data_IF_754938439641
#
_entry.id   IF_754938439641
#
_cell.length_a   1.000
_cell.length_b   1.000
_cell.length_c   1.000
_cell.angle_alpha   90.00
_cell.angle_beta   90.00
_cell.angle_gamma   90.00
#
_symmetry.space_group_name_H-M   'P 1'
#
loop_
_entity.id
_entity.type
_entity.pdbx_description
1 polymer ?
#
# COMPACT_ATOMS: atom_id res chain seq x y z
N UNK A 1 18.17 -10.46 10.63
CA UNK A 1 16.92 -10.65 11.61
C UNK A 1 16.24 -8.97 11.67
N UNK A 2 16.67 -7.98 11.19
CA UNK A 2 15.60 -6.70 11.48
C UNK A 2 16.80 -5.56 9.90
N UNK A 3 17.49 -5.73 9.98
CA UNK A 3 18.40 -5.17 8.87
C UNK A 3 18.31 -5.32 7.54
N UNK A 4 18.31 -7.14 7.39
CA UNK A 4 17.50 -7.86 6.02
C UNK A 4 16.70 -7.39 5.32
N UNK A 5 15.60 -6.95 6.37
CA UNK A 5 14.14 -6.64 6.50
C UNK A 5 14.21 -5.38 5.67
N UNK A 6 14.87 -4.12 6.68
CA UNK A 6 15.13 -3.02 6.01
C UNK A 6 15.53 -2.72 4.83
N UNK A 7 16.72 -3.58 4.25
CA UNK A 7 17.40 -3.62 2.95
C UNK A 7 16.72 -3.72 2.38
N UNK A 8 15.43 -4.80 2.70
CA UNK A 8 14.56 -5.04 1.25
C UNK A 8 13.34 -4.51 1.24
N UNK A 9 12.71 -3.51 2.01
CA UNK A 9 11.93 -2.63 1.92
C UNK A 9 12.28 -1.19 1.26
N UNK A 10 14.16 -0.75 2.05
CA UNK A 10 14.48 0.09 1.18
C UNK A 10 14.90 -0.22 -0.02
N UNK A 11 15.35 -1.12 -0.47
CA UNK A 11 15.71 -1.96 -2.05
C UNK A 11 14.14 -1.53 -2.64
N UNK A 12 13.29 -2.21 -2.62
CA UNK A 12 12.11 -1.74 -3.44
C UNK A 12 11.69 -0.10 -3.59
N UNK A 13 11.50 0.07 -2.02
CA UNK A 13 11.40 1.68 -2.41
C UNK A 13 12.19 2.67 -3.23
N UNK A 14 13.28 2.47 -3.15
CA UNK A 14 14.46 3.21 -4.56
C UNK A 14 13.77 2.25 -5.58
N UNK A 15 13.48 1.39 -6.02
CA UNK A 15 12.98 1.16 -7.00
C UNK A 15 11.96 1.25 -7.56
N UNK A 16 10.89 1.49 -6.88
CA UNK A 16 9.81 2.27 -6.85
C UNK A 16 9.89 3.84 -7.15
N UNK A 17 10.79 4.35 -6.64
CA UNK A 17 11.39 6.08 -6.65
C UNK A 17 12.01 6.18 -8.11
N UNK A 18 12.89 4.88 -8.70
CA UNK A 18 13.50 5.35 -9.53
C UNK A 18 12.34 5.01 -10.72
N UNK A 19 11.57 4.19 -10.75
CA UNK A 19 10.40 3.79 -11.32
C UNK A 19 9.16 4.60 -11.78
N UNK A 20 8.88 5.41 -10.57
CA UNK A 20 8.17 7.04 -10.69
C UNK A 20 8.69 7.99 -11.62
N UNK A 21 10.45 8.05 -11.41
CA UNK A 21 10.68 9.56 -12.27
C UNK A 21 11.00 8.64 -13.43
N UNK A 22 10.57 7.40 -14.23
CA UNK A 22 10.98 7.28 -15.40
C UNK A 22 9.77 6.79 -16.50
N UNK A 23 8.78 6.12 -15.20
CA UNK A 23 7.30 5.76 -16.32
C UNK A 23 6.47 6.28 -15.44
N UNK A 24 5.97 6.49 -13.99
CA UNK A 24 4.67 7.14 -13.24
C UNK A 24 4.97 7.77 -12.84
N UNK A 25 5.08 9.22 -13.27
CA UNK A 25 5.43 10.14 -12.02
C UNK A 25 4.36 10.47 -11.39
N UNK A 26 3.08 10.01 -11.71
CA UNK A 26 1.62 10.68 -10.90
C UNK A 26 1.47 9.58 -9.81
N UNK A 27 2.13 8.63 -9.57
CA UNK A 27 2.15 7.66 -8.67
C UNK A 27 3.64 8.09 -7.89
N UNK A 28 2.92 7.84 -6.44
CA UNK A 28 4.47 8.01 -5.11
C UNK A 28 5.02 6.70 -5.65
N UNK A 29 6.27 6.91 -5.65
CA UNK A 29 7.35 6.34 -5.63
C UNK A 29 7.16 4.68 -4.81
N UNK A 30 6.65 5.38 -3.15
CA UNK A 30 6.50 4.17 -2.42
C UNK A 30 5.31 3.11 -3.06
N UNK A 31 4.30 3.84 -3.20
CA UNK A 31 3.21 2.92 -3.32
C UNK A 31 3.33 1.64 -4.45
N UNK A 32 4.44 2.55 -6.03
CA UNK A 32 5.30 1.61 -6.64
C UNK A 32 5.80 0.27 -6.25
N UNK A 33 6.78 0.44 -4.75
CA UNK A 33 7.69 -0.33 -4.35
C UNK A 33 6.73 -1.32 -3.70
N UNK A 34 5.59 -0.87 -2.85
CA UNK A 34 4.92 -1.67 -2.19
C UNK A 34 4.17 -2.86 -3.46
N UNK A 35 3.91 -2.47 -4.85
CA UNK A 35 3.15 -3.20 -5.24
C UNK A 35 4.45 -4.22 -5.88
N UNK A 36 5.42 -3.69 -6.47
CA UNK A 36 6.81 -4.42 -6.89
C UNK A 36 7.12 -5.30 -5.82
N UNK A 37 7.09 -5.18 -4.62
CA UNK A 37 7.48 -6.08 -3.38
C UNK A 37 6.09 -7.26 -3.40
N UNK A 38 4.74 -6.58 -3.53
CA UNK A 38 3.93 -7.58 -3.29
C UNK A 38 4.14 -8.83 -5.02
N UNK A 39 4.49 -8.39 -5.71
CA UNK A 39 4.60 -8.98 -7.21
C UNK A 39 5.73 -10.40 -6.76
N UNK A 40 6.56 -9.45 -6.01
CA UNK A 40 8.02 -10.70 -5.77
C UNK A 40 7.51 -11.38 -4.96
N UNK A 41 6.97 -10.54 -3.61
CA UNK A 41 6.26 -12.01 -2.54
C UNK A 41 5.33 -13.47 -2.88
N UNK A 42 4.59 -12.74 -4.13
CA UNK A 42 4.02 -13.46 -4.62
C UNK A 42 4.40 -14.46 -5.47
N UNK A 43 5.61 -14.30 -6.44
CA UNK A 43 6.45 -15.20 -7.12
C UNK A 43 6.88 -16.09 -6.43
N UNK A 44 7.97 -15.36 -5.05
CA UNK A 44 8.74 -16.14 -4.64
C UNK A 44 7.51 -17.45 -3.08
N UNK A 45 6.40 -16.81 -3.09
CA UNK A 45 5.66 -18.00 -2.20
C UNK A 45 5.64 -17.79 -0.90
N UNK A 46 6.51 -17.04 -0.37
CA UNK A 46 6.74 -16.95 1.46
C UNK A 46 7.48 -15.25 1.35
N UNK A 47 6.79 -14.88 2.97
CA UNK A 47 7.35 -14.06 3.15
C UNK A 47 8.25 -14.02 4.26
N UNK A 48 9.56 -13.59 4.19
CA UNK A 48 10.41 -13.99 5.03
C UNK A 48 9.81 -12.97 6.51
N UNK A 49 10.67 -13.73 7.40
CA UNK A 49 10.45 -13.57 8.43
C UNK A 49 11.17 -12.03 9.04
N UNK A 50 11.84 -12.02 8.21
CA UNK A 50 13.13 -10.41 8.37
C UNK A 50 12.24 -9.32 7.87
N UNK A 51 11.64 -9.27 6.68
CA UNK A 51 10.61 -8.99 6.39
C UNK A 51 9.30 -8.23 7.24
N UNK A 52 8.44 -9.25 7.81
CA UNK A 52 7.61 -8.94 8.42
C UNK A 52 8.05 -7.98 9.93
N UNK A 53 9.33 -8.96 10.28
CA UNK A 53 9.74 -8.09 12.06
C UNK A 53 9.95 -6.48 11.56
N UNK A 54 10.73 -6.32 10.11
CA UNK A 54 10.61 -4.26 9.85
C UNK A 54 9.63 -4.26 9.49
N UNK A 55 8.73 -4.75 8.64
CA UNK A 55 7.61 -4.13 8.63
C UNK A 55 6.67 -3.17 9.76
N UNK A 56 6.61 -4.71 10.68
CA UNK A 56 6.06 -4.79 12.19
C UNK A 56 6.75 -3.73 12.92
N UNK A 57 7.67 -3.36 12.90
CA UNK A 57 8.51 -1.98 13.57
C UNK A 57 8.18 -0.64 12.80
N UNK A 58 7.90 -0.73 11.41
CA UNK A 58 7.42 0.63 10.90
C UNK A 58 6.13 0.67 11.29
N UNK A 59 5.11 -0.31 11.41
CA UNK A 59 3.84 -0.05 11.75
C UNK A 59 3.71 0.48 13.21
N UNK A 60 4.39 0.85 14.08
CA UNK A 60 4.49 1.10 15.24
C UNK A 60 4.31 3.04 15.23
N UNK A 61 5.15 3.58 13.99
CA UNK A 61 5.41 4.75 13.46
C UNK A 61 3.67 5.15 12.85
N UNK A 62 3.07 4.19 12.49
CA UNK A 62 2.21 4.73 11.31
C UNK A 62 1.30 5.99 12.08
N UNK A 63 1.51 6.41 13.43
CA UNK A 63 0.72 7.53 13.69
C UNK A 63 1.21 9.01 13.88
N UNK A 64 2.56 8.78 13.18
CA UNK A 64 3.76 9.65 13.10
C UNK A 64 3.51 9.91 11.15
N UNK A 65 3.32 8.82 10.89
CA UNK A 65 3.33 9.25 8.81
C UNK A 65 1.72 9.28 8.89
N UNK A 66 0.72 9.36 9.49
CA UNK A 66 -0.79 9.57 9.65
C UNK A 66 -0.60 11.41 9.60
N UNK A 67 0.43 12.37 10.61
CA UNK A 67 0.25 13.33 10.93
C UNK A 67 0.01 14.51 9.72
N UNK A 68 1.14 14.63 8.70
CA UNK A 68 1.04 15.09 7.46
C UNK A 68 -0.21 15.16 7.01
N UNK A 69 -0.81 14.01 6.82
CA UNK A 69 -2.28 14.24 5.98
C UNK A 69 -3.02 14.71 6.93
N UNK A 70 -3.34 14.41 8.41
CA UNK A 70 -4.17 14.89 9.35
C UNK A 70 -4.08 16.34 9.01
N UNK A 71 -2.54 16.81 9.36
CA UNK A 71 -2.23 18.61 9.67
C UNK A 71 -2.60 19.01 8.00
N UNK A 72 -2.44 18.64 7.08
CA UNK A 72 -3.77 18.68 5.45
C UNK A 72 -5.03 19.07 5.60
N UNK A 73 -5.60 18.17 6.54
CA UNK A 73 -6.92 18.22 6.71
C UNK A 73 -7.13 19.36 7.37
N UNK A 74 -6.53 19.80 8.33
CA UNK A 74 -7.03 21.00 9.66
C UNK A 74 -6.31 22.40 8.42
N UNK A 75 -5.60 22.34 8.05
CA UNK A 75 -4.76 23.20 7.38
C UNK A 75 -6.02 23.85 6.22
N UNK A 76 -6.62 23.16 5.61
CA UNK A 76 -7.23 23.47 4.50
C UNK A 76 -8.86 22.78 4.65
N UNK A 77 -9.41 23.01 5.82
CA UNK A 77 -10.70 22.42 6.83
C UNK A 77 -11.65 23.53 6.02
N UNK A 78 -11.79 24.64 5.69
CA UNK A 78 -12.42 25.78 4.98
C UNK A 78 -13.20 25.27 3.88
N UNK A 79 -11.97 24.91 2.61
CA UNK A 79 -11.92 24.52 1.76
C UNK A 79 -12.74 23.28 0.92
N UNK A 80 -12.69 22.41 1.98
CA UNK A 80 -13.39 21.20 2.25
C UNK A 80 -14.16 21.22 2.56
N UNK A 81 -15.01 22.10 3.41
CA UNK A 81 -16.51 22.14 4.06
C UNK A 81 -17.17 22.53 2.91
N UNK A 82 -16.33 23.98 2.02
CA UNK A 82 -17.16 24.47 0.61
C UNK A 82 -17.38 23.13 -0.43
N UNK A 83 -16.72 21.94 -0.03
CA UNK A 83 -16.81 21.15 -1.33
C UNK A 83 -17.35 19.83 -0.95
N UNK A 84 -17.40 19.73 0.50
CA UNK A 84 -17.95 18.50 1.19
C UNK A 84 -19.08 17.61 0.48
N UNK A 85 -19.80 17.84 -0.40
CA UNK A 85 -20.98 16.90 -0.83
C UNK A 85 -19.73 16.59 -2.09
N UNK A 86 -18.76 17.01 -3.00
CA UNK A 86 -17.92 16.30 -4.10
C UNK A 86 -16.96 15.27 -3.02
N UNK A 87 -16.77 16.31 -2.39
CA UNK A 87 -15.40 14.65 -1.58
C UNK A 87 -16.39 13.86 -1.03
N UNK A 88 -17.47 13.90 -0.29
CA UNK A 88 -18.05 12.79 0.14
C UNK A 88 -18.16 11.25 -1.06
N UNK A 89 -18.80 12.27 -1.65
CA UNK A 89 -19.41 11.74 -3.33
C UNK A 89 -18.08 10.79 -3.95
N UNK A 90 -17.37 11.64 -4.06
CA UNK A 90 -15.89 10.44 -4.70
C UNK A 90 -15.36 9.90 -3.88
N UNK A 91 -15.54 9.70 -1.85
CA UNK A 91 -15.33 8.98 -1.26
C UNK A 91 -16.18 8.25 -1.31
N UNK A 92 -17.47 7.99 -1.46
CA UNK A 92 -18.32 6.97 -1.34
C UNK A 92 -18.30 5.92 -2.42
N UNK A 93 -18.30 6.83 -3.83
CA UNK A 93 -17.55 5.90 -4.89
C UNK A 93 -16.86 5.24 -4.94
N UNK A 94 -15.90 5.59 -4.73
CA UNK A 94 -13.96 5.14 -4.19
C UNK A 94 -14.10 3.83 -3.64
N UNK A 95 -14.92 3.99 -2.19
CA UNK A 95 -15.00 3.17 -1.19
C UNK A 95 -15.90 2.06 -1.83
N UNK A 96 -17.24 2.49 -2.22
CA UNK A 96 -17.88 1.59 -2.85
C UNK A 96 -17.33 0.87 -3.90
N UNK A 97 -16.32 0.88 -4.47
CA UNK A 97 -15.89 0.68 -6.19
C UNK A 97 -14.51 -0.44 -5.21
N UNK A 98 -13.54 -0.06 -4.26
CA UNK A 98 -12.41 -0.50 -4.05
C UNK A 98 -12.77 -1.84 -2.84
N UNK A 99 -14.14 -1.32 -1.68
CA UNK A 99 -14.45 -2.87 -1.29
C UNK A 99 -14.90 -3.87 -2.03
N UNK A 100 -15.65 -4.14 -2.90
CA UNK A 100 -15.91 -5.60 -3.34
C UNK A 100 -14.74 -5.84 -4.31
N UNK A 101 -13.70 -4.76 -5.24
CA UNK A 101 -12.66 -4.99 -5.96
C UNK A 101 -11.85 -6.17 -4.65
N UNK A 102 -11.28 -5.73 -3.79
CA UNK A 102 -10.42 -5.52 -2.72
C UNK A 102 -11.07 -7.09 -1.93
N UNK A 103 -12.14 -7.76 -1.88
CA UNK A 103 -13.00 -8.88 -1.61
C UNK A 103 -12.92 -9.92 -2.62
N UNK A 104 -13.17 -9.60 -4.00
CA UNK A 104 -12.94 -10.21 -4.90
C UNK A 104 -11.69 -10.90 -5.58
N UNK A 105 -10.83 -9.68 -5.56
CA UNK A 105 -9.28 -9.75 -5.30
C UNK A 105 -8.79 -10.79 -4.20
N UNK A 106 -9.08 -10.89 -3.30
CA UNK A 106 -8.87 -11.69 -1.69
C UNK A 106 -9.00 -13.22 -2.15
N UNK A 107 -10.65 -13.35 -2.64
CA UNK A 107 -11.11 -14.63 -2.95
C UNK A 107 -10.51 -15.43 -4.23
N UNK A 108 -10.18 -14.12 -5.38
CA UNK A 108 -9.39 -15.08 -6.54
C UNK A 108 -8.03 -15.55 -5.76
N UNK A 109 -7.15 -14.83 -5.22
CA UNK A 109 -5.96 -15.10 -4.20
C UNK A 109 -6.40 -16.74 -3.20
N UNK A 110 -7.21 -16.64 -2.14
CA UNK A 110 -7.70 -17.87 -1.98
C UNK A 110 -8.02 -18.64 -2.40
N UNK A 111 -8.74 -19.19 -4.12
CA UNK A 111 -9.15 -19.99 -4.45
C UNK A 111 -7.85 -20.64 -5.33
N UNK A 112 -6.93 -19.79 -5.94
CA UNK A 112 -5.40 -19.84 -6.29
C UNK A 112 -4.97 -21.25 -5.32
N UNK A 113 -5.00 -20.73 -4.48
CA UNK A 113 -4.11 -21.27 -2.72
C UNK A 113 -4.74 -22.68 -2.89
N UNK A 114 -5.35 -22.81 -2.91
CA UNK A 114 -6.90 -24.21 -2.26
C UNK A 114 -6.30 -24.85 -3.30
N UNK A 115 -6.16 -24.76 -4.87
CA UNK A 115 -5.99 -25.41 -5.94
C UNK A 115 -4.81 -25.85 -5.79
N UNK A 116 -3.80 -25.13 -5.12
CA UNK A 116 -1.74 -25.91 -4.85
C UNK A 116 -2.21 -27.07 -4.21
N UNK A 117 -2.90 -26.89 -2.80
CA UNK A 117 -2.47 -28.02 -2.11
C UNK A 117 -3.30 -29.37 -2.29
N UNK A 118 -4.17 -29.51 -3.40
CA UNK A 118 -4.51 -30.75 -4.22
C UNK A 118 -3.83 -31.65 -4.88
N UNK A 119 -2.62 -31.08 -5.32
CA UNK A 119 -1.56 -31.57 -6.26
C UNK A 119 -0.13 -32.30 -5.89
#
# INVERSE_FOLDING_TARGET
>A
MLLRGMTWLIFFQLLGTWLNVVLLPILPGPIIGMVLMVVYLCLRGEVSESINLAAGGLLKYLPLILVPPAVGIMAYGAEIAADATAILLTLAISLALSLPFCGWLMQRMILRQQRGEKS
#
